data_IF_848684968262
#
_entry.id   IF_848684968262
#
_cell.length_a   1.000
_cell.length_b   1.000
_cell.length_c   1.000
_cell.angle_alpha   90.00
_cell.angle_beta   90.00
_cell.angle_gamma   90.00
#
_symmetry.space_group_name_H-M   'P 1'
#
loop_
_entity.id
_entity.type
_entity.pdbx_description
1 polymer ?
#
# COMPACT_ATOMS: atom_id res chain seq x y z
N UNK A 1 -3.56 19.48 -9.15
CA UNK A 1 -1.90 19.79 -9.36
C UNK A 1 -1.40 18.95 -8.89
N UNK A 2 0.28 19.03 -8.56
CA UNK A 2 1.41 18.06 -7.58
C UNK A 2 1.32 17.59 -6.64
N UNK A 3 0.96 19.16 -5.75
CA UNK A 3 0.32 18.97 -4.28
C UNK A 3 -1.01 17.98 -3.55
N UNK A 4 -1.91 18.39 -4.83
CA UNK A 4 -3.22 17.73 -4.70
C UNK A 4 -2.91 15.96 -5.18
N UNK A 5 -1.70 15.51 -5.70
CA UNK A 5 -1.76 14.09 -6.18
C UNK A 5 -0.85 13.52 -5.19
N UNK A 6 -0.27 14.26 -4.67
CA UNK A 6 0.99 13.74 -3.72
C UNK A 6 0.34 13.97 -2.17
N UNK A 7 -0.85 14.69 -1.76
CA UNK A 7 -1.72 14.46 -0.70
C UNK A 7 -2.51 13.23 -0.78
N UNK A 8 -3.15 13.28 -2.05
CA UNK A 8 -3.67 12.05 -2.13
C UNK A 8 -2.70 10.82 -2.43
N UNK A 9 -1.30 10.75 -2.63
CA UNK A 9 -1.10 9.23 -2.20
C UNK A 9 -0.77 8.81 -0.83
N UNK A 10 -0.47 10.33 0.09
CA UNK A 10 -0.08 9.90 1.54
C UNK A 10 -1.36 9.64 2.03
N UNK A 11 -2.49 9.91 1.42
CA UNK A 11 -3.77 9.42 2.08
C UNK A 11 -3.83 7.79 1.74
N UNK A 12 -3.83 7.23 0.24
CA UNK A 12 -3.83 6.28 0.15
C UNK A 12 -2.85 5.40 0.97
N UNK A 13 -1.89 5.68 0.87
CA UNK A 13 -0.38 5.03 1.52
C UNK A 13 -1.35 4.81 2.88
N UNK A 14 -1.48 5.68 3.79
CA UNK A 14 -1.85 5.36 4.98
C UNK A 14 -3.19 4.41 5.21
N UNK A 15 -4.05 4.48 4.11
CA UNK A 15 -5.20 3.41 4.39
C UNK A 15 -4.92 1.94 3.96
N UNK A 16 -3.69 1.44 3.26
CA UNK A 16 -3.02 0.45 2.83
C UNK A 16 -2.05 -0.07 4.19
N UNK A 17 -1.34 0.81 4.20
CA UNK A 17 -0.72 0.45 5.97
C UNK A 17 -1.89 0.64 6.67
N UNK A 18 -2.43 0.36 6.91
CA UNK A 18 -3.85 0.55 8.08
C UNK A 18 -4.39 -0.85 7.65
N UNK A 19 -4.74 -1.31 6.52
CA UNK A 19 -5.10 -2.61 5.98
C UNK A 19 -4.46 -3.31 6.18
N UNK A 20 -3.00 -3.57 6.14
CA UNK A 20 -2.21 -4.45 6.55
C UNK A 20 -1.59 -4.53 7.94
N UNK A 21 -2.06 -3.84 8.47
CA UNK A 21 -1.79 -3.84 9.92
C UNK A 21 -2.84 -4.94 10.27
N UNK A 22 -3.95 -4.62 10.33
CA UNK A 22 -5.49 -5.45 10.36
C UNK A 22 -5.21 -6.79 10.00
N UNK A 23 -5.17 -7.21 8.87
CA UNK A 23 -4.72 -8.30 8.29
C UNK A 23 -3.65 -8.82 9.19
N UNK A 24 -2.81 -8.62 9.58
CA UNK A 24 -1.23 -9.32 9.54
C UNK A 24 -2.23 -9.78 11.31
N UNK A 25 -2.95 -8.66 12.40
CA UNK A 25 -3.55 -8.91 13.51
C UNK A 25 -4.16 -10.18 13.32
N UNK A 26 -5.09 -10.10 11.85
CA UNK A 26 -5.87 -11.15 11.80
C UNK A 26 -5.55 -12.54 11.66
N UNK A 27 -4.20 -12.66 10.68
CA UNK A 27 -3.90 -13.61 9.94
C UNK A 27 -2.69 -14.35 10.92
N UNK A 28 -1.70 -12.91 11.53
CA UNK A 28 -0.77 -14.10 11.75
C UNK A 28 0.75 -13.59 10.76
N UNK A 29 0.52 -12.81 9.48
CA UNK A 29 1.27 -12.90 8.76
C UNK A 29 1.30 -11.60 7.56
N UNK A 30 2.16 -11.68 7.29
CA UNK A 30 2.18 -10.20 6.08
C UNK A 30 0.86 -11.06 4.77
N UNK A 31 0.14 -9.88 4.31
CA UNK A 31 -0.20 -10.64 2.98
C UNK A 31 0.58 -10.41 1.54
N UNK A 32 0.39 -11.46 0.67
CA UNK A 32 1.45 -11.57 -0.13
C UNK A 32 1.85 -10.30 -1.12
N UNK A 33 0.03 -10.25 -1.27
CA UNK A 33 0.02 -8.95 -2.46
C UNK A 33 -1.02 -7.90 -1.99
N UNK A 34 -1.15 -6.66 -2.72
CA UNK A 34 -2.20 -5.90 -2.34
C UNK A 34 -3.75 -6.48 -2.58
N UNK A 35 -3.56 -7.39 -3.42
CA UNK A 35 -4.70 -8.21 -4.26
C UNK A 35 -5.17 -8.82 -3.08
N UNK A 36 -4.69 -9.30 -2.39
CA UNK A 36 -4.68 -9.95 -1.08
C UNK A 36 -6.07 -9.40 0.28
N UNK A 37 -5.87 -8.41 -0.13
CA UNK A 37 -5.97 -6.93 0.73
C UNK A 37 -7.85 -6.75 0.84
N UNK A 38 -7.69 -7.51 -1.05
CA UNK A 38 -9.37 -6.76 -1.59
C UNK A 38 -9.71 -8.16 -1.53
N UNK A 39 -9.37 -9.06 -1.82
CA UNK A 39 -10.08 -10.93 -1.73
C UNK A 39 -9.02 -11.37 -0.65
N UNK A 40 -9.36 -11.31 0.10
CA UNK A 40 -8.70 -12.05 1.55
C UNK A 40 -9.16 -13.61 1.57
N UNK A 41 -8.60 -14.74 2.06
CA UNK A 41 -8.70 -15.90 2.06
C UNK A 41 -10.34 -16.26 2.33
N UNK A 42 -10.98 -17.29 2.35
CA UNK A 42 -11.73 -18.30 3.04
C UNK A 42 -13.09 -16.82 3.73
N UNK A 43 -13.32 -16.79 5.08
CA UNK A 43 -14.16 -15.63 5.08
C UNK A 43 -14.11 -14.85 6.15
N UNK A 44 -12.67 -14.27 5.93
CA UNK A 44 -11.72 -13.52 6.58
C UNK A 44 -12.26 -11.71 5.34
N UNK A 45 -12.57 -10.94 6.26
CA UNK A 45 -13.45 -10.03 5.79
C UNK A 45 -12.40 -9.02 4.90
N UNK A 46 -12.98 -8.52 4.29
CA UNK A 46 -12.48 -7.27 3.06
C UNK A 46 -11.67 -6.28 3.92
N UNK A 47 -10.01 -5.87 3.66
CA UNK A 47 -9.12 -5.20 4.08
C UNK A 47 -9.18 -3.68 3.75
N UNK A 48 -9.48 -3.72 2.06
CA UNK A 48 -10.01 -2.50 0.97
C UNK A 48 -10.97 -3.03 0.44
N UNK A 49 -11.38 -1.57 -0.21
CA UNK A 49 -12.66 -1.86 -1.03
C UNK A 49 -12.64 -2.05 -2.02
N UNK A 50 -11.60 -1.32 -2.57
CA UNK A 50 -11.32 -1.22 -4.01
C UNK A 50 -9.52 -1.18 -4.18
N UNK A 51 -9.09 -1.14 -5.59
CA UNK A 51 -7.61 -1.11 -6.17
C UNK A 51 -6.96 0.46 -5.18
N UNK A 52 -5.47 -0.01 -4.20
CA UNK A 52 -5.09 1.34 -4.32
C UNK A 52 -4.35 2.31 -5.39
N UNK A 53 -5.00 3.52 -5.36
CA UNK A 53 -4.08 3.93 -6.66
C UNK A 53 -3.33 5.12 -6.10
N UNK A 54 -2.66 5.56 -6.77
CA UNK A 54 -1.52 6.82 -6.25
C UNK A 54 -2.26 8.30 -6.95
N UNK A 55 -2.25 9.09 -6.70
CA UNK A 55 -2.61 10.51 -6.85
C UNK A 55 -2.30 10.58 -8.65
N UNK A 56 -1.12 9.80 -8.78
CA UNK A 56 -1.07 9.71 -10.85
C UNK A 56 -1.68 9.00 -11.29
N UNK A 57 -2.83 8.06 -10.85
CA UNK A 57 -3.22 7.40 -11.52
C UNK A 57 -2.41 5.32 -11.47
N UNK A 58 -1.34 5.25 -10.96
CA UNK A 58 -0.98 4.47 -10.53
C UNK A 58 -0.95 3.37 -9.53
N UNK A 59 -0.84 1.97 -9.61
CA UNK A 59 -0.22 1.22 -8.45
C UNK A 59 0.34 1.60 -7.78
N UNK A 60 -0.11 1.27 -6.31
CA UNK A 60 1.36 1.14 -5.17
C UNK A 60 2.18 -0.09 -5.46
N UNK A 61 3.23 0.05 -4.68
CA UNK A 61 3.79 -1.19 -4.52
C UNK A 61 4.23 -1.48 -2.93
N UNK A 62 4.10 -2.68 -2.64
CA UNK A 62 3.66 -3.44 -1.39
C UNK A 62 5.32 -4.15 -1.04
N UNK A 63 5.90 -3.65 0.15
CA UNK A 63 6.71 -4.71 0.93
C UNK A 63 6.58 -4.79 2.05
N UNK A 64 5.99 -6.44 2.12
CA UNK A 64 5.65 -6.91 3.82
C UNK A 64 6.42 -7.99 4.22
N UNK A 65 7.06 -8.08 5.08
CA UNK A 65 7.59 -7.20 6.28
C UNK A 65 8.47 -5.97 5.56
N UNK A 66 8.24 -5.10 6.48
CA UNK A 66 9.17 -3.89 5.66
C UNK A 66 10.72 -4.24 5.47
N UNK A 67 11.42 -3.49 4.40
CA UNK A 67 12.34 -3.40 4.65
C UNK A 67 13.65 -3.47 5.76
N UNK A 68 13.12 -2.15 6.43
CA UNK A 68 14.72 -2.23 7.72
C UNK A 68 13.60 -2.49 8.75
N UNK A 69 12.14 -2.49 8.56
CA UNK A 69 11.73 -2.90 9.90
C UNK A 69 10.89 -3.90 9.74
N UNK A 70 10.70 -5.36 10.52
CA UNK A 70 10.47 -6.25 10.10
C UNK A 70 8.87 -6.36 10.70
N UNK A 71 8.64 -5.47 11.50
CA UNK A 71 7.29 -6.04 12.01
C UNK A 71 6.45 -3.98 11.34
N UNK A 72 7.34 -3.79 10.50
CA UNK A 72 6.40 -2.64 9.99
C UNK A 72 6.34 -3.12 8.16
N UNK A 73 5.43 -2.05 7.61
CA UNK A 73 5.47 -2.55 6.18
C UNK A 73 5.66 -1.39 4.98
N UNK A 74 6.77 -1.45 3.43
CA UNK A 74 6.76 -0.25 3.20
C UNK A 74 5.81 -0.02 1.86
N UNK A 75 5.28 0.95 2.42
CA UNK A 75 3.49 1.13 0.75
C UNK A 75 4.82 2.36 -0.18
N UNK A 76 4.66 2.00 -1.43
CA UNK A 76 5.25 2.95 -2.32
C UNK A 76 4.79 3.67 -3.54
N UNK A 77 4.95 4.92 -3.84
CA UNK A 77 3.86 5.12 -4.93
C UNK A 77 5.36 6.02 -5.78
N UNK A 78 5.38 5.49 -7.31
CA UNK A 78 6.56 5.83 -8.10
C UNK A 78 6.39 7.25 -8.54
N UNK A 79 5.91 7.92 -7.80
CA UNK A 79 5.27 9.35 -8.01
C UNK A 79 5.33 9.76 -9.12
N UNK A 80 5.13 11.15 -9.52
CA UNK A 80 5.10 11.47 -11.10
C UNK A 80 5.47 11.02 -12.11
N UNK A 81 6.48 10.25 -11.87
CA UNK A 81 7.76 9.81 -13.12
C UNK A 81 7.23 7.91 -13.61
N UNK A 82 6.63 7.76 -12.46
CA UNK A 82 6.17 6.37 -12.82
C UNK A 82 6.84 4.93 -12.77
N UNK A 83 8.38 5.03 -11.89
CA UNK A 83 9.34 4.47 -12.08
C UNK A 83 10.07 4.67 -10.30
N UNK A 84 10.00 3.16 -10.05
CA UNK A 84 10.53 3.19 -8.30
C UNK A 84 11.92 3.49 -7.95
N UNK A 85 12.42 3.48 -8.92
CA UNK A 85 13.70 3.32 -8.56
C UNK A 85 14.53 4.74 -8.81
N UNK A 86 13.49 6.32 -8.74
CA UNK A 86 13.76 7.21 -8.92
C UNK A 86 13.45 8.02 -7.84
N UNK A 87 14.43 9.22 -7.69
CA UNK A 87 14.14 10.10 -6.35
C UNK A 87 13.18 10.72 -5.78
N UNK A 88 12.06 10.80 -6.85
CA UNK A 88 10.55 11.47 -6.69
C UNK A 88 9.66 10.22 -6.12
N UNK A 89 9.80 9.15 -5.55
CA UNK A 89 9.26 8.35 -4.96
C UNK A 89 8.49 8.91 -3.22
N UNK A 90 7.48 8.59 -3.29
CA UNK A 90 6.60 8.70 -2.35
C UNK A 90 6.59 7.81 -1.47
N UNK A 91 6.93 7.58 -0.22
CA UNK A 91 6.55 6.76 0.95
C UNK A 91 5.24 7.04 1.60
#
# INVERSE_FOLDING_TARGET
>A
SERHAERETLTVIGEVRHAVGLFRAHTGRCPTTLDELLHPPRTTPRFLRRTPIDGWGRRLFLRCPGRFDPDSVDVVSAGPSGDFFVDDNVL
#
